data_IF_811808048526
#
_entry.id   IF_811808048526
#
_cell.length_a   1.000
_cell.length_b   1.000
_cell.length_c   1.000
_cell.angle_alpha   90.00
_cell.angle_beta   90.00
_cell.angle_gamma   90.00
#
_symmetry.space_group_name_H-M   'P 1'
#
loop_
_entity.id
_entity.type
_entity.pdbx_description
1 polymer ?
#
# COMPACT_ATOMS: atom_id res chain seq x y z
N UNK A 1 -15.80 15.34 18.92
CA UNK A 1 -14.47 15.07 18.91
C UNK A 1 -14.21 13.42 18.22
N UNK A 2 -13.47 13.52 17.61
CA UNK A 2 -13.22 12.17 16.45
C UNK A 2 -12.50 11.40 17.55
N UNK A 3 -12.79 10.17 18.12
CA UNK A 3 -11.24 9.17 19.12
C UNK A 3 -10.52 8.57 17.88
N UNK A 4 -9.59 9.62 18.87
CA UNK A 4 -8.27 8.77 17.22
C UNK A 4 -7.89 7.41 18.79
N UNK A 5 -8.24 6.44 17.93
CA UNK A 5 -8.05 5.33 18.13
C UNK A 5 -6.41 4.92 18.15
N UNK A 6 -5.74 4.03 19.20
CA UNK A 6 -3.96 3.63 19.40
C UNK A 6 -4.33 3.03 18.31
N UNK A 7 -3.10 3.21 17.07
CA UNK A 7 -3.16 2.20 15.97
C UNK A 7 -2.10 0.97 16.53
N UNK A 8 -2.62 -0.05 15.99
CA UNK A 8 -1.78 -1.54 16.52
C UNK A 8 -0.30 -1.41 15.54
N UNK A 9 0.60 -2.15 16.62
CA UNK A 9 1.60 -2.65 15.97
C UNK A 9 1.75 -2.46 14.22
N UNK A 10 1.38 -3.34 13.92
CA UNK A 10 0.88 -3.43 11.94
C UNK A 10 1.12 -1.89 11.14
N UNK A 11 -0.30 -1.40 11.62
CA UNK A 11 -0.31 0.30 11.41
C UNK A 11 0.30 0.89 11.39
N UNK A 12 0.96 0.76 12.59
CA UNK A 12 2.59 1.93 13.06
C UNK A 12 3.06 1.58 12.07
N UNK A 13 3.92 0.25 11.86
CA UNK A 13 4.75 0.04 10.53
C UNK A 13 4.76 0.30 9.28
N UNK A 14 3.50 0.18 9.12
CA UNK A 14 2.69 0.35 7.25
C UNK A 14 2.89 1.89 7.12
N UNK A 15 2.38 3.03 8.25
CA UNK A 15 2.42 4.13 8.23
C UNK A 15 4.16 4.48 8.01
N UNK A 16 4.83 4.13 8.84
CA UNK A 16 6.33 4.07 8.53
C UNK A 16 7.31 3.99 7.29
N UNK A 17 6.49 2.28 7.08
CA UNK A 17 7.05 2.26 5.62
C UNK A 17 6.59 3.33 4.53
N UNK A 18 5.44 3.41 4.51
CA UNK A 18 4.90 4.22 3.26
C UNK A 18 5.82 5.99 3.72
N UNK A 19 5.99 6.39 5.00
CA UNK A 19 6.64 7.73 4.70
C UNK A 19 7.64 7.63 4.26
N UNK A 20 8.41 6.95 4.75
CA UNK A 20 10.15 6.32 4.15
C UNK A 20 10.06 6.08 2.73
N UNK A 21 8.80 5.79 1.97
CA UNK A 21 8.75 5.24 0.29
C UNK A 21 8.67 6.90 0.20
N UNK A 22 7.68 7.89 0.38
CA UNK A 22 7.32 8.88 0.06
C UNK A 22 8.50 10.09 0.06
N UNK A 23 9.07 9.77 1.48
CA UNK A 23 10.54 10.94 1.49
C UNK A 23 11.59 10.26 0.66
N UNK A 24 11.80 9.48 -0.25
CA UNK A 24 12.92 9.28 -1.47
C UNK A 24 12.29 9.99 -2.53
N UNK A 25 11.34 10.50 -2.45
CA UNK A 25 10.80 11.14 -3.71
C UNK A 25 10.82 12.83 -3.40
N UNK A 26 11.74 13.31 -3.91
CA UNK A 26 11.84 15.17 -3.51
C UNK A 26 10.59 15.79 -3.86
N UNK A 27 9.77 15.45 -4.82
CA UNK A 27 8.65 15.84 -5.37
C UNK A 27 7.35 15.62 -5.03
N UNK A 28 7.76 15.29 -4.03
CA UNK A 28 6.36 14.45 -2.78
C UNK A 28 6.80 15.14 -1.39
N UNK A 29 5.79 15.82 -0.86
CA UNK A 29 6.11 16.19 0.50
C UNK A 29 5.04 15.47 1.55
N UNK A 30 5.33 14.57 2.32
CA UNK A 30 4.28 14.30 3.31
C UNK A 30 3.96 15.61 4.06
N UNK A 31 2.74 15.79 4.03
CA UNK A 31 1.95 16.91 5.28
C UNK A 31 1.13 16.01 6.86
N UNK A 32 0.58 14.82 6.50
CA UNK A 32 0.17 14.43 7.50
C UNK A 32 -0.36 12.80 7.54
N UNK A 33 -0.26 11.87 8.84
CA UNK A 33 -1.01 10.93 8.52
C UNK A 33 -1.64 10.56 9.54
N UNK A 34 -2.61 10.15 9.34
CA UNK A 34 -4.00 10.02 10.01
C UNK A 34 -4.36 8.53 10.06
N UNK A 35 -4.45 7.71 11.44
CA UNK A 35 -5.00 6.81 11.85
C UNK A 35 -6.35 7.12 11.42
N UNK A 36 -7.10 5.66 11.42
CA UNK A 36 -8.44 5.94 10.88
C UNK A 36 -9.16 4.93 11.87
N UNK A 37 -10.18 5.12 12.66
CA UNK A 37 -11.11 3.88 13.40
C UNK A 37 -11.36 3.11 12.64
N UNK A 38 -11.69 1.73 13.14
CA UNK A 38 -11.34 0.48 12.77
C UNK A 38 -13.30 0.12 11.81
N UNK A 39 -13.67 1.10 12.23
CA UNK A 39 -15.20 0.79 11.05
C UNK A 39 -15.21 1.93 10.13
N UNK A 40 -14.83 2.54 9.94
CA UNK A 40 -13.85 2.74 7.72
C UNK A 40 -13.09 2.11 7.24
N UNK A 41 -13.42 2.45 5.83
CA UNK A 41 -13.79 1.52 4.96
C UNK A 41 -11.65 1.72 4.81
N UNK A 42 -11.15 2.37 5.35
CA UNK A 42 -9.67 2.62 5.28
C UNK A 42 -8.89 2.47 6.54
N UNK A 43 -7.58 2.39 7.19
CA UNK A 43 -6.95 2.26 8.12
C UNK A 43 -6.21 3.74 8.21
N UNK A 44 -5.16 3.71 6.97
CA UNK A 44 -4.66 4.95 7.37
C UNK A 44 -5.12 6.09 6.18
N UNK A 45 -5.13 7.26 6.36
CA UNK A 45 -5.04 8.26 5.75
C UNK A 45 -3.89 8.90 5.42
N UNK A 46 -3.08 9.04 4.14
CA UNK A 46 -1.98 10.24 4.82
C UNK A 46 -2.22 11.16 3.48
N UNK A 47 -2.00 12.63 3.85
CA UNK A 47 -1.89 13.73 3.34
C UNK A 47 -0.66 14.10 2.53
N UNK A 48 -0.30 14.12 1.11
CA UNK A 48 0.79 14.65 0.54
C UNK A 48 0.50 15.39 -0.44
N UNK A 49 1.31 16.58 -0.41
CA UNK A 49 1.83 17.39 -1.52
C UNK A 49 2.23 16.66 -2.92
N UNK A 50 2.06 16.81 -4.15
CA UNK A 50 2.53 16.25 -5.09
C UNK A 50 3.04 17.50 -6.24
N UNK A 51 3.91 18.16 -6.28
CA UNK A 51 4.39 19.23 -6.90
C UNK A 51 3.40 20.50 -6.87
N UNK A 52 3.11 20.96 -5.45
CA UNK A 52 2.35 21.72 -5.16
C UNK A 52 1.13 21.44 -4.93
N UNK A 53 0.47 20.05 -5.20
CA UNK A 53 -1.11 19.84 -6.04
C UNK A 53 -1.47 19.19 -4.49
N UNK A 54 -2.62 19.18 -3.68
CA UNK A 54 -2.67 18.50 -2.69
C UNK A 54 -3.20 16.98 -3.09
N UNK A 55 -2.84 15.87 -2.54
CA UNK A 55 -3.40 14.63 -2.94
C UNK A 55 -3.35 13.68 -1.66
N UNK A 56 -4.69 12.94 -1.23
CA UNK A 56 -4.90 11.77 -0.42
C UNK A 56 -4.36 10.40 -0.65
N UNK A 57 -3.95 9.47 0.51
CA UNK A 57 -3.98 8.43 0.29
C UNK A 57 -4.18 7.74 0.86
N UNK A 58 -5.25 6.81 0.40
CA UNK A 58 -6.21 5.93 1.11
C UNK A 58 -5.79 4.56 1.19
N UNK A 59 -5.45 4.32 2.53
CA UNK A 59 -4.30 2.92 2.90
C UNK A 59 -5.63 2.26 3.72
N UNK A 60 -5.43 0.82 3.28
CA UNK A 60 -5.85 -0.30 4.10
C UNK A 60 -4.59 -1.33 4.40
N UNK A 61 -4.22 -1.68 5.68
CA UNK A 61 -3.51 -2.55 6.25
C UNK A 61 -4.13 -4.28 6.25
N UNK A 62 -2.92 -5.02 5.58
CA UNK A 62 -3.53 -6.43 5.35
C UNK A 62 -2.56 -7.11 5.90
N UNK A 63 -2.93 -8.38 6.68
CA UNK A 63 -1.97 -9.01 7.29
C UNK A 63 -0.68 -9.92 6.52
N UNK A 64 -1.45 -9.97 5.29
CA UNK A 64 -0.20 -10.70 3.99
C UNK A 64 -0.96 -12.30 3.81
N UNK A 65 -1.82 -12.74 4.31
CA UNK A 65 -3.08 -13.33 3.63
C UNK A 65 -3.98 -13.51 2.41
N UNK A 66 -3.93 -14.21 1.52
CA UNK A 66 -4.80 -13.80 0.06
C UNK A 66 -5.66 -13.51 0.54
N UNK A 67 -6.60 -13.86 1.34
CA UNK A 67 -8.06 -13.77 1.87
C UNK A 67 -8.36 -12.16 2.32
N UNK A 68 -7.35 -12.19 3.37
CA UNK A 68 -7.38 -10.47 3.94
C UNK A 68 -6.96 -9.71 3.17
N UNK A 69 -5.51 -9.94 2.15
CA UNK A 69 -5.64 -9.01 0.71
C UNK A 69 -6.69 -8.54 0.14
N UNK A 70 -7.38 -10.36 -0.44
CA UNK A 70 -8.55 -9.74 -1.23
C UNK A 70 -9.82 -9.05 -0.86
N UNK A 71 -9.94 -8.99 0.58
CA UNK A 71 -11.13 -7.88 1.34
C UNK A 71 -10.22 -6.91 1.29
N UNK A 72 -8.77 -6.22 2.12
CA UNK A 72 -8.40 -5.34 1.39
C UNK A 72 -8.70 -4.63 0.35
N UNK A 73 -8.17 -5.13 -0.73
CA UNK A 73 -8.78 -4.80 -2.06
C UNK A 73 -9.98 -4.43 -2.50
N UNK A 74 -10.74 -5.36 -2.27
CA UNK A 74 -12.80 -4.68 -2.43
C UNK A 74 -12.87 -3.68 -1.16
N UNK A 75 -12.62 -3.53 -0.42
CA UNK A 75 -12.27 -1.93 0.46
C UNK A 75 -12.23 -0.49 -0.38
N UNK A 76 -10.99 -1.29 -1.20
CA UNK A 76 -10.15 0.26 -1.91
C UNK A 76 -10.90 -0.04 -3.28
N UNK A 77 -11.28 -0.91 -3.63
CA UNK A 77 -12.53 -0.70 -5.16
C UNK A 77 -12.99 0.54 -5.18
N UNK A 78 -13.84 1.30 -3.96
CA UNK A 78 -14.68 2.24 -4.03
C UNK A 78 -14.14 3.20 -4.35
N UNK A 79 -12.81 3.27 -3.46
CA UNK A 79 -12.52 4.59 -4.15
C UNK A 79 -11.40 4.58 -5.27
N UNK A 80 -11.08 3.82 -5.82
CA UNK A 80 -10.68 3.81 -7.18
C UNK A 80 -11.16 3.75 -7.95
N UNK A 81 -12.63 4.27 -8.33
CA UNK A 81 -14.14 4.20 -9.38
C UNK A 81 -14.26 5.63 -8.85
N UNK A 82 -13.84 6.22 -7.99
CA UNK A 82 -13.84 7.86 -8.13
C UNK A 82 -13.36 9.22 -9.02
N UNK A 83 -14.14 8.84 -9.85
CA UNK A 83 -13.28 9.42 -11.12
C UNK A 83 -12.86 11.05 -10.53
N UNK A 84 -13.16 11.02 -9.16
CA UNK A 84 -13.48 12.92 -8.73
C UNK A 84 -12.47 13.35 -7.65
N UNK A 85 -11.52 12.48 -6.89
CA UNK A 85 -11.60 12.40 -5.67
C UNK A 85 -10.10 12.03 -5.99
N UNK A 86 -9.27 13.30 -5.56
CA UNK A 86 -7.65 13.15 -5.73
C UNK A 86 -7.25 12.18 -4.45
N UNK A 87 -7.15 10.85 -4.60
CA UNK A 87 -7.34 10.01 -3.52
C UNK A 87 -6.70 8.82 -4.55
N UNK A 88 -5.54 8.16 -4.22
CA UNK A 88 -4.53 6.92 -4.32
C UNK A 88 -4.84 5.46 -3.56
N UNK A 89 -6.00 4.59 -3.90
CA UNK A 89 -5.94 3.77 -3.20
C UNK A 89 -5.05 3.15 -2.98
N UNK A 90 -4.14 2.34 -1.48
CA UNK A 90 -2.61 2.08 -1.20
C UNK A 90 -3.33 0.94 -0.39
N UNK A 91 -2.94 -0.37 -0.80
CA UNK A 91 -2.71 -1.31 -0.23
C UNK A 91 -1.37 -1.35 1.07
N UNK A 92 -0.95 -2.01 1.82
CA UNK A 92 0.25 -2.17 2.82
C UNK A 92 -0.06 -3.36 3.41
N UNK A 93 1.00 -4.42 3.35
CA UNK A 93 0.98 -5.57 4.13
C UNK A 93 2.46 -5.88 4.49
N UNK A 94 2.88 -7.00 5.95
CA UNK A 94 4.06 -7.25 5.78
C UNK A 94 4.83 -7.58 4.35
N UNK A 95 4.19 -8.60 3.46
CA UNK A 95 4.75 -9.02 2.46
C UNK A 95 3.20 -9.04 1.01
N UNK A 96 3.90 -8.86 -0.09
CA UNK A 96 2.78 -8.97 -1.46
C UNK A 96 3.77 -9.82 -2.42
N UNK A 97 2.79 -11.36 -2.53
CA UNK A 97 3.83 -12.06 -3.07
C UNK A 97 3.73 -11.13 -4.61
N UNK A 98 3.91 -11.96 -5.78
CA UNK A 98 3.75 -11.72 -7.32
C UNK A 98 2.35 -11.46 -7.72
N UNK A 99 1.91 -12.79 -7.37
CA UNK A 99 0.34 -12.86 -7.57
C UNK A 99 -0.60 -11.43 -6.98
N UNK A 100 -0.10 -11.22 -5.28
CA UNK A 100 -0.69 -10.09 -5.06
C UNK A 100 -0.61 -8.90 -5.49
N UNK A 101 0.55 -8.60 -5.79
CA UNK A 101 0.93 -7.07 -6.82
C UNK A 101 0.51 -7.27 -7.91
N UNK A 102 0.41 -8.43 -8.41
CA UNK A 102 -0.48 -8.66 -10.61
C UNK A 102 -1.90 -8.21 -9.94
N UNK A 103 -2.50 -8.28 -8.78
CA UNK A 103 -3.97 -8.29 -8.59
C UNK A 103 -4.27 -6.57 -8.08
N UNK A 104 -3.36 -6.28 -7.25
CA UNK A 104 -3.49 -4.51 -6.83
C UNK A 104 -3.07 -4.03 -8.31
N UNK A 105 -2.14 -4.19 -9.40
CA UNK A 105 -2.13 -3.29 -10.37
C UNK A 105 -3.83 -3.45 -11.22
N UNK A 106 -4.36 -5.08 -11.11
CA UNK A 106 -5.20 -5.07 -11.69
C UNK A 106 -6.80 -3.88 -11.50
N UNK A 107 -6.56 -4.04 -10.10
CA UNK A 107 -7.50 -3.40 -9.62
C UNK A 107 -7.20 -1.62 -9.19
N UNK A 108 -6.07 -0.99 -10.59
CA UNK A 108 -5.55 0.47 -10.34
C UNK A 108 -5.37 0.39 -8.30
N UNK A 109 -4.56 -0.18 -7.58
CA UNK A 109 -4.53 -0.33 -6.57
C UNK A 109 -2.96 0.38 -6.15
N UNK A 110 -2.51 0.64 -5.69
CA UNK A 110 -1.12 0.93 -5.31
C UNK A 110 -0.99 0.15 -3.93
N UNK A 111 0.65 0.02 -4.40
CA UNK A 111 0.89 -0.85 -2.62
C UNK A 111 2.55 -0.50 -2.50
N UNK A 112 2.50 -0.97 -1.47
CA UNK A 112 3.93 -1.04 -0.28
C UNK A 112 4.14 -2.40 0.35
N UNK A 113 4.84 -2.98 0.94
CA UNK A 113 4.96 -3.62 1.50
C UNK A 113 6.12 -3.40 2.75
N UNK A 114 6.89 -4.06 3.87
CA UNK A 114 7.51 -4.44 4.83
C UNK A 114 8.88 -4.82 4.57
N UNK A 115 8.85 -5.43 3.35
CA UNK A 115 10.09 -6.12 2.64
C UNK A 115 10.65 -4.99 1.52
N UNK A 116 10.28 -4.36 1.66
CA UNK A 116 10.23 -2.87 0.65
C UNK A 116 10.03 -2.86 -1.03
N UNK A 117 9.52 -4.03 -1.36
CA UNK A 117 8.36 -3.66 -2.48
C UNK A 117 7.62 -2.54 -2.41
N UNK A 118 7.40 -2.00 -3.31
CA UNK A 118 6.35 -0.58 -3.53
C UNK A 118 6.15 -0.70 -5.20
N UNK A 119 5.13 -0.08 -5.59
CA UNK A 119 4.31 0.43 -6.72
C UNK A 119 3.39 1.10 -6.63
N UNK A 120 3.71 2.73 -6.88
CA UNK A 120 2.17 3.80 -6.07
C UNK A 120 2.68 4.28 -7.65
N UNK A 121 1.56 5.03 -7.98
CA UNK A 121 1.09 5.82 -8.76
C UNK A 121 0.17 7.34 -8.36
N UNK A 122 0.65 8.24 -7.54
CA UNK A 122 0.18 9.75 -7.61
C UNK A 122 0.61 10.86 -8.40
N UNK A 123 -0.74 11.42 -9.33
CA UNK A 123 -0.65 12.05 -10.51
C UNK A 123 0.41 11.76 -10.98
N UNK A 124 1.11 12.44 -12.01
CA UNK A 124 2.46 12.72 -12.71
C UNK A 124 3.50 11.41 -12.52
N UNK A 125 3.85 11.19 -11.20
CA UNK A 125 4.71 10.69 -10.10
C UNK A 125 4.19 9.04 -10.08
N UNK A 126 5.02 8.38 -10.84
CA UNK A 126 5.53 6.89 -10.41
C UNK A 126 6.40 6.23 -9.65
N UNK A 127 6.22 5.63 -8.35
CA UNK A 127 7.61 4.96 -7.79
C UNK A 127 6.96 3.40 -7.65
N UNK A 128 8.05 2.65 -8.23
CA UNK A 128 8.20 1.41 -8.61
C UNK A 128 10.07 0.65 -7.50
N UNK A 129 9.37 -0.19 -6.63
CA UNK A 129 10.67 -0.46 -5.83
C UNK A 129 10.68 -1.98 -5.64
N UNK A 130 11.78 -2.70 -5.94
CA UNK A 130 11.80 -3.88 -5.50
C UNK A 130 12.98 -4.46 -4.85
N UNK A 131 12.59 -5.27 -3.57
CA UNK A 131 13.61 -5.55 -2.81
C UNK A 131 14.06 -7.53 -3.83
N UNK A 132 15.44 -6.72 -3.01
CA UNK A 132 16.42 -7.94 -3.42
C UNK A 132 16.26 -9.13 -2.64
N UNK A 133 15.40 -9.09 -1.55
CA UNK A 133 14.95 -10.32 -0.33
C UNK A 133 14.23 -11.32 -1.06
N UNK A 134 13.58 -10.63 -1.95
CA UNK A 134 12.63 -11.79 -2.49
C UNK A 134 12.19 -12.28 -3.75
N UNK A 135 12.90 -13.83 -3.70
CA UNK A 135 12.97 -14.44 -4.94
C UNK A 135 13.29 -16.08 -3.85
N UNK A 136 12.66 -16.17 -3.40
CA UNK A 136 12.38 -17.59 -3.13
C UNK A 136 11.46 -18.27 -4.39
N UNK A 137 11.97 -18.69 -5.34
CA UNK A 137 11.52 -19.30 -6.81
C UNK A 137 10.20 -20.41 -5.94
N UNK A 138 9.29 -20.66 -6.91
CA UNK A 138 8.61 -21.86 -6.46
C UNK A 138 9.32 -23.10 -6.91
N UNK A 139 9.93 -24.14 -6.36
CA UNK A 139 10.69 -25.06 -5.86
C UNK A 139 10.40 -25.71 -7.11
N UNK A 140 11.74 -25.99 -8.15
CA UNK A 140 11.92 -27.20 -9.52
C UNK A 140 11.70 -28.23 -8.61
N UNK A 141 10.41 -29.13 -9.32
CA UNK A 141 11.05 -30.14 -8.36
C UNK A 141 12.71 -30.99 -8.84
N UNK A 142 13.31 -31.23 -8.10
CA UNK A 142 14.53 -31.91 -8.40
C UNK A 142 14.55 -33.20 -9.64
N UNK A 143 14.58 -33.36 -10.53
CA UNK A 143 14.84 -34.52 -10.80
C UNK A 143 15.66 -35.56 -10.60
N UNK A 144 14.90 -36.90 -9.80
CA UNK A 144 15.61 -37.80 -9.72
C UNK A 144 16.11 -38.37 -10.84
N UNK A 145 17.24 -38.14 -10.72
CA UNK A 145 18.36 -39.24 -11.54
C UNK A 145 18.14 -40.86 -11.04
N UNK A 146 17.88 -41.42 -12.03
CA UNK A 146 17.67 -43.57 -11.88
C UNK A 146 19.07 -43.87 -11.88
#
# INVERSE_FOLDING_TARGET
MRATRIPNEMETKAAEALNSLLHQVSSIKTRDIKFQPARRKSDILADIDVLGRSHRLVCNVADGQPDDVKRALQKLRTCADGKKTDATPVLIAPYLSPQDREMCAKNRVGFVDLEGNARLTVDEIFIGKRSVRSVAAPGHPTRLTA
#
